data_IF_211718921107
#
_entry.id   IF_211718921107
#
_cell.length_a   1.000
_cell.length_b   1.000
_cell.length_c   1.000
_cell.angle_alpha   90.00
_cell.angle_beta   90.00
_cell.angle_gamma   90.00
#
_symmetry.space_group_name_H-M   'P 1'
#
loop_
_entity.id
_entity.type
_entity.pdbx_description
1 polymer ?
#
# COMPACT_ATOMS: atom_id res chain seq x y z
N UNK A 1 -40.38 -40.49 29.80
CA UNK A 1 -39.68 -40.37 27.98
C UNK A 1 -40.15 -38.95 27.72
N UNK A 2 -38.96 -37.44 27.62
CA UNK A 2 -38.52 -37.82 26.30
C UNK A 2 -37.20 -36.25 27.11
N UNK A 3 -36.24 -36.46 27.47
CA UNK A 3 -35.02 -35.08 28.36
C UNK A 3 -34.86 -33.90 27.67
N UNK A 4 -35.02 -33.03 28.09
CA UNK A 4 -34.51 -31.71 27.55
C UNK A 4 -33.30 -31.90 27.23
N UNK A 5 -32.73 -32.05 26.32
CA UNK A 5 -31.25 -32.06 25.98
C UNK A 5 -30.85 -30.38 25.18
N UNK A 6 -30.18 -29.82 26.22
CA UNK A 6 -29.05 -28.61 25.91
C UNK A 6 -28.09 -28.81 25.34
N UNK A 7 -27.50 -29.21 24.28
CA UNK A 7 -25.77 -29.11 24.06
C UNK A 7 -25.17 -27.61 24.52
N UNK A 8 -23.79 -28.23 24.91
CA UNK A 8 -22.78 -27.37 25.93
C UNK A 8 -21.88 -26.12 25.13
N UNK A 9 -21.90 -24.65 25.29
CA UNK A 9 -21.02 -23.80 25.26
C UNK A 9 -20.18 -24.40 24.32
N UNK A 10 -19.69 -23.51 23.13
CA UNK A 10 -19.08 -24.13 22.27
C UNK A 10 -17.08 -23.21 22.61
N UNK A 11 -16.28 -24.21 22.80
CA UNK A 11 -14.90 -24.14 22.92
C UNK A 11 -14.44 -23.30 21.45
N UNK A 12 -13.97 -22.37 21.54
CA UNK A 12 -12.73 -21.54 20.97
C UNK A 12 -11.47 -22.54 21.52
N UNK A 13 -10.77 -23.19 20.19
CA UNK A 13 -9.39 -22.25 19.85
C UNK A 13 -9.24 -22.78 18.49
N UNK A 14 -7.97 -21.90 17.81
CA UNK A 14 -7.16 -22.04 17.61
C UNK A 14 -6.76 -22.41 15.82
N UNK A 15 -6.75 -21.69 14.71
CA UNK A 15 -5.37 -21.65 13.93
C UNK A 15 -5.10 -22.40 13.02
N UNK A 16 -5.21 -21.82 12.07
CA UNK A 16 -4.15 -22.02 10.43
C UNK A 16 -4.36 -23.28 9.83
N UNK A 17 -5.03 -23.10 8.92
CA UNK A 17 -3.70 -23.95 7.53
C UNK A 17 -4.10 -22.95 6.35
N UNK A 18 -3.05 -22.36 5.73
CA UNK A 18 -2.88 -21.55 4.11
C UNK A 18 -2.81 -22.71 3.51
N UNK A 19 -4.17 -22.56 2.81
CA UNK A 19 -3.32 -23.42 1.56
C UNK A 19 -4.22 -22.88 -0.25
N UNK A 20 -2.87 -21.85 -0.73
CA UNK A 20 -2.88 -21.10 -1.60
C UNK A 20 -3.21 -22.61 -2.48
N UNK A 21 -4.55 -22.67 -3.07
CA UNK A 21 -4.74 -23.80 -4.59
C UNK A 21 -5.17 -23.04 -5.83
N UNK A 22 -4.64 -22.14 -6.15
CA UNK A 22 -4.73 -21.37 -7.06
C UNK A 22 -4.55 -22.38 -8.59
N UNK A 23 -5.26 -23.02 -9.13
CA UNK A 23 -5.40 -23.50 -10.18
C UNK A 23 -6.81 -23.34 -11.52
N UNK A 24 -6.55 -22.09 -12.00
CA UNK A 24 -6.83 -22.12 -13.38
C UNK A 24 -7.74 -22.45 -13.93
N UNK A 25 -7.92 -22.10 -15.29
CA UNK A 25 -9.41 -22.02 -16.33
C UNK A 25 -10.51 -21.05 -15.82
N UNK A 26 -11.26 -20.06 -16.51
CA UNK A 26 -11.02 -19.85 -18.16
C UNK A 26 -12.74 -19.88 -18.21
N UNK A 27 -12.92 -18.76 -18.07
CA UNK A 27 -14.21 -17.57 -18.89
C UNK A 27 -15.45 -17.96 -17.77
N UNK A 28 -16.36 -16.71 -17.45
CA UNK A 28 -17.54 -16.17 -17.89
C UNK A 28 -18.50 -17.30 -17.44
N UNK A 29 -19.16 -16.91 -16.33
CA UNK A 29 -20.75 -16.67 -15.85
C UNK A 29 -20.61 -15.68 -15.12
N UNK A 30 -21.87 -14.39 -15.65
CA UNK A 30 -22.78 -13.65 -14.82
C UNK A 30 -23.90 -14.50 -14.95
N UNK A 31 -24.90 -14.80 -13.94
CA UNK A 31 -25.83 -14.36 -13.65
C UNK A 31 -26.23 -13.58 -12.28
N UNK A 32 -26.43 -12.74 -11.38
CA UNK A 32 -27.66 -12.57 -10.66
C UNK A 32 -27.87 -13.24 -9.21
N UNK A 33 -28.29 -12.13 -8.46
CA UNK A 33 -28.35 -12.63 -6.83
C UNK A 33 -27.87 -13.51 -6.31
N UNK A 34 -27.03 -12.70 -5.45
CA UNK A 34 -27.15 -13.34 -3.96
C UNK A 34 -27.04 -11.54 -3.25
N UNK A 35 -28.00 -11.15 -2.50
CA UNK A 35 -28.27 -10.39 -1.15
C UNK A 35 -27.01 -10.57 -0.30
N UNK A 36 -26.05 -9.67 -0.69
CA UNK A 36 -24.62 -9.74 0.39
C UNK A 36 -25.66 -8.16 1.01
N UNK A 37 -26.65 -8.54 2.34
CA UNK A 37 -26.58 -8.05 2.86
C UNK A 37 -25.44 -6.71 3.46
N UNK A 38 -25.37 -6.20 2.36
CA UNK A 38 -23.99 -4.54 3.09
C UNK A 38 -23.97 -3.98 4.30
N UNK A 39 -24.27 -4.94 5.55
CA UNK A 39 -23.97 -4.00 6.61
C UNK A 39 -22.68 -3.22 6.58
N UNK A 40 -23.53 -1.71 6.07
CA UNK A 40 -22.79 -0.79 6.35
C UNK A 40 -22.79 -0.36 7.32
N UNK A 41 -21.55 -1.20 8.01
CA UNK A 41 -20.83 -0.72 9.45
C UNK A 41 -19.96 0.62 8.40
N UNK A 42 -21.47 1.83 8.52
CA UNK A 42 -20.99 3.12 8.33
C UNK A 42 -20.09 3.46 9.87
N UNK A 43 -19.35 2.68 10.37
CA UNK A 43 -18.52 3.15 10.87
C UNK A 43 -17.35 4.07 10.42
N UNK A 44 -17.68 5.27 11.09
CA UNK A 44 -16.83 6.68 10.81
C UNK A 44 -15.12 6.74 10.68
N UNK A 45 -14.84 6.03 9.96
CA UNK A 45 -12.95 5.71 9.84
C UNK A 45 -13.24 6.82 8.48
N UNK A 46 -13.42 8.05 9.04
CA UNK A 46 -12.69 9.18 7.95
C UNK A 46 -11.32 8.56 8.65
N UNK A 47 -10.51 8.08 8.27
CA UNK A 47 -9.13 8.23 8.24
C UNK A 47 -8.63 9.67 7.81
N UNK A 48 -7.84 10.61 8.55
CA UNK A 48 -8.05 11.88 9.14
C UNK A 48 -7.89 12.10 7.16
N UNK A 49 -8.16 12.76 6.81
CA UNK A 49 -7.64 13.25 5.34
C UNK A 49 -6.46 13.55 5.19
N UNK A 50 -6.29 14.31 6.11
CA UNK A 50 -4.27 14.26 6.57
C UNK A 50 -3.38 13.30 6.55
N UNK A 51 -3.81 12.18 7.04
CA UNK A 51 -2.58 11.20 6.55
C UNK A 51 -2.82 10.35 5.22
N UNK A 52 -4.35 10.22 5.09
CA UNK A 52 -4.28 10.13 3.43
C UNK A 52 -3.46 11.16 2.63
N UNK A 53 -3.60 12.30 2.53
CA UNK A 53 -2.75 13.33 2.22
C UNK A 53 -1.15 13.55 2.18
N UNK A 54 -0.64 13.17 3.37
CA UNK A 54 0.75 13.18 3.76
C UNK A 54 1.27 12.02 2.84
N UNK A 55 0.81 10.33 3.34
CA UNK A 55 1.09 9.48 2.44
C UNK A 55 1.09 9.37 1.20
N UNK A 56 0.23 10.05 0.62
CA UNK A 56 0.33 10.22 -1.08
C UNK A 56 1.29 10.91 -1.40
N UNK A 57 1.47 12.30 -0.53
CA UNK A 57 2.63 13.36 -0.58
C UNK A 57 3.89 12.75 -0.63
N UNK A 58 4.11 11.79 0.64
CA UNK A 58 5.35 10.94 0.79
C UNK A 58 5.59 9.73 0.15
N UNK A 59 4.88 9.24 -1.17
CA UNK A 59 4.73 8.46 -2.40
C UNK A 59 5.36 8.95 -3.55
N UNK A 60 4.72 10.55 -3.49
CA UNK A 60 4.98 11.43 -4.81
C UNK A 60 6.42 11.54 -4.69
N UNK A 61 7.03 11.69 -2.89
CA UNK A 61 8.53 12.09 -3.31
C UNK A 61 9.21 10.95 -3.59
N UNK A 62 8.97 10.33 -2.62
CA UNK A 62 10.23 8.94 -3.07
C UNK A 62 10.05 8.81 -4.52
N UNK A 63 9.30 8.59 -5.29
CA UNK A 63 8.66 8.23 -6.92
C UNK A 63 10.02 9.39 -7.83
N UNK A 64 9.81 10.76 -7.16
CA UNK A 64 10.63 12.38 -7.39
C UNK A 64 11.97 11.60 -7.25
N UNK A 65 12.56 11.39 -5.91
CA UNK A 65 13.53 10.72 -5.82
C UNK A 65 14.06 9.90 -6.41
N UNK A 66 13.82 8.97 -6.39
CA UNK A 66 14.47 7.55 -7.46
C UNK A 66 13.71 8.14 -8.87
N UNK A 67 13.11 8.93 -9.45
CA UNK A 67 13.63 9.62 -11.13
C UNK A 67 14.75 10.39 -11.39
N UNK A 68 15.20 10.94 -10.29
CA UNK A 68 16.58 11.30 -9.88
C UNK A 68 17.30 11.18 -9.74
N UNK A 69 17.43 9.81 -8.55
CA UNK A 69 18.78 9.33 -8.68
C UNK A 69 19.20 8.00 -10.05
N UNK A 70 17.97 8.23 -10.83
CA UNK A 70 18.25 7.02 -12.27
C UNK A 70 18.90 8.21 -13.00
N UNK A 71 18.28 9.18 -12.96
CA UNK A 71 18.74 10.49 -14.00
C UNK A 71 20.45 10.64 -13.88
N UNK A 72 20.92 10.66 -12.59
CA UNK A 72 22.08 10.93 -12.01
C UNK A 72 22.80 10.17 -12.20
N UNK A 73 22.39 8.63 -12.21
CA UNK A 73 22.86 7.42 -12.77
C UNK A 73 23.07 7.45 -14.37
N UNK A 74 22.49 7.30 -15.49
CA UNK A 74 22.58 7.83 -16.21
C UNK A 74 23.59 8.94 -17.11
N UNK A 75 22.97 10.54 -16.18
CA UNK A 75 24.06 11.21 -16.29
C UNK A 75 25.58 10.85 -15.82
N UNK A 76 26.16 10.21 -15.10
CA UNK A 76 27.22 9.80 -14.77
C UNK A 76 28.16 8.57 -15.50
N UNK A 77 26.58 7.88 -16.28
CA UNK A 77 27.33 6.78 -17.11
C UNK A 77 27.65 7.38 -18.62
N UNK A 78 27.45 9.21 -18.89
CA UNK A 78 27.89 9.54 -20.09
C UNK A 78 29.80 9.37 -20.43
N UNK A 79 30.25 9.21 -21.43
CA UNK A 79 31.78 9.08 -21.33
C UNK A 79 32.41 10.40 -21.03
N UNK A 80 31.48 11.79 -21.11
CA UNK A 80 32.31 13.08 -20.97
C UNK A 80 31.29 13.50 -20.14
N UNK A 81 30.83 12.91 -18.69
CA UNK A 81 29.27 14.00 -17.81
C UNK A 81 29.58 15.37 -17.82
N UNK A 82 28.89 16.26 -17.83
CA UNK A 82 28.35 17.28 -17.42
C UNK A 82 28.68 17.57 -15.77
N UNK A 83 29.52 17.93 -15.16
CA UNK A 83 29.89 18.18 -13.87
C UNK A 83 28.74 19.15 -13.21
N UNK A 84 28.46 20.06 -14.20
CA UNK A 84 27.66 21.28 -13.39
C UNK A 84 26.03 21.07 -13.27
N UNK A 85 26.13 19.63 -14.50
CA UNK A 85 24.35 18.97 -14.57
C UNK A 85 24.39 18.35 -13.48
N UNK A 86 25.67 17.25 -13.29
CA UNK A 86 25.43 16.35 -12.19
C UNK A 86 24.97 16.72 -11.07
N UNK A 87 26.00 18.49 -10.63
CA UNK A 87 25.84 19.43 -9.24
C UNK A 87 24.31 19.37 -9.35
N UNK A 88 23.72 20.06 -9.63
CA UNK A 88 22.31 20.49 -10.06
C UNK A 88 21.31 19.37 -9.61
N UNK A 89 21.42 18.06 -10.48
CA UNK A 89 20.48 16.80 -10.02
C UNK A 89 21.01 16.49 -8.84
N UNK A 90 21.99 16.08 -8.00
CA UNK A 90 22.51 15.83 -6.98
C UNK A 90 21.60 16.93 -6.16
N UNK A 91 21.86 18.26 -5.71
CA UNK A 91 21.36 19.54 -5.04
C UNK A 91 20.36 19.01 -4.83
N UNK A 92 19.14 18.81 -6.23
CA UNK A 92 17.75 18.94 -6.41
C UNK A 92 17.30 17.70 -5.25
N UNK A 93 18.14 16.47 -6.21
CA UNK A 93 18.04 15.03 -5.10
C UNK A 93 17.89 15.22 -3.25
N UNK A 94 18.87 15.93 -3.17
CA UNK A 94 19.36 16.33 -1.47
C UNK A 94 17.83 17.48 -0.90
N UNK A 95 17.38 18.43 -2.12
CA UNK A 95 16.23 18.78 -1.08
C UNK A 95 14.83 17.79 -0.96
N UNK A 96 14.75 17.15 -2.09
CA UNK A 96 13.81 16.02 -1.82
C UNK A 96 13.99 14.79 -0.46
N UNK A 97 15.27 15.05 -0.56
CA UNK A 97 15.30 13.82 0.32
C UNK A 97 14.80 14.31 1.52
N UNK A 98 15.77 15.80 2.15
CA UNK A 98 15.43 16.75 3.10
C UNK A 98 13.96 16.69 3.35
N UNK A 99 12.90 17.06 2.55
CA UNK A 99 11.59 16.97 2.70
C UNK A 99 10.86 15.93 2.53
N UNK A 100 11.18 14.99 2.22
CA UNK A 100 10.48 13.52 2.55
C UNK A 100 10.92 13.60 4.10
N UNK A 101 12.80 13.74 4.90
CA UNK A 101 12.61 13.78 6.19
C UNK A 101 12.25 14.72 7.32
N UNK A 102 11.66 15.51 6.61
CA UNK A 102 11.03 16.38 7.48
C UNK A 102 9.24 15.86 7.55
N UNK A 103 8.67 15.35 6.21
CA UNK A 103 7.64 14.98 6.39
C UNK A 103 7.60 13.92 7.43
N UNK A 104 8.38 12.64 7.04
CA UNK A 104 8.68 11.31 7.91
C UNK A 104 8.97 11.87 9.62
N UNK A 105 9.49 12.71 9.97
CA UNK A 105 9.52 13.25 11.41
C UNK A 105 8.40 14.29 11.91
N UNK A 106 7.21 14.24 10.94
CA UNK A 106 6.33 15.44 11.26
C UNK A 106 4.95 14.11 11.50
N UNK A 107 4.97 12.75 11.02
CA UNK A 107 4.24 12.13 11.41
C UNK A 107 4.28 11.32 12.45
#
# INVERSE_FOLDING_TARGET
MTADARPPIASTPTAVTCRHQALREGYRLFPTRLSFERSALQSSDKLPEDLASLTWLLSRLWLHHSALERRIAEAAARPRPDAAALGALKRERLAVRDRIAALERGI
#
